data_IF_860942935938
#
_entry.id   IF_860942935938
#
_cell.length_a   1.000
_cell.length_b   1.000
_cell.length_c   1.000
_cell.angle_alpha   90.00
_cell.angle_beta   90.00
_cell.angle_gamma   90.00
#
_symmetry.space_group_name_H-M   'P 1'
#
loop_
_entity.id
_entity.type
_entity.pdbx_description
1 polymer ?
#
# COMPACT_ATOMS: atom_id res chain seq x y z
N UNK A 1 24.33 -18.72 -18.05
CA UNK A 1 24.08 -17.98 -16.39
C UNK A 1 22.84 -17.08 -16.35
N UNK A 2 22.53 -17.74 -15.39
CA UNK A 2 21.48 -16.88 -14.78
C UNK A 2 22.03 -15.77 -14.12
N UNK A 3 22.01 -14.32 -14.65
CA UNK A 3 21.85 -13.71 -13.50
C UNK A 3 20.74 -13.32 -12.76
N UNK A 4 21.00 -13.16 -11.23
CA UNK A 4 20.33 -12.91 -10.35
C UNK A 4 19.68 -12.07 -10.17
N UNK A 5 18.88 -11.52 -10.60
CA UNK A 5 18.36 -10.34 -10.30
C UNK A 5 18.08 -10.30 -8.61
N UNK A 6 18.73 -9.50 -8.52
CA UNK A 6 19.30 -8.66 -7.14
C UNK A 6 17.91 -8.03 -6.58
N UNK A 7 17.68 -8.07 -5.57
CA UNK A 7 16.42 -7.96 -4.68
C UNK A 7 15.89 -6.47 -4.69
N UNK A 8 17.02 -5.51 -4.80
CA UNK A 8 17.42 -3.74 -4.91
C UNK A 8 16.76 -3.78 -5.99
N UNK A 9 16.62 -4.41 -7.46
CA UNK A 9 16.05 -3.69 -8.39
C UNK A 9 14.39 -4.24 -8.52
N UNK A 10 13.74 -4.57 -7.68
CA UNK A 10 12.52 -4.71 -7.25
C UNK A 10 12.12 -4.11 -5.99
N UNK A 11 12.96 -3.21 -5.63
CA UNK A 11 12.62 -2.54 -4.56
C UNK A 11 12.37 -0.61 -5.53
N UNK A 12 12.89 -0.46 -6.11
CA UNK A 12 13.36 0.87 -7.17
C UNK A 12 12.00 0.67 -8.20
N UNK A 13 11.48 -0.39 -8.59
CA UNK A 13 10.10 -0.51 -9.23
C UNK A 13 8.81 -0.24 -8.45
N UNK A 14 8.75 0.10 -7.07
CA UNK A 14 7.67 0.84 -6.17
C UNK A 14 7.82 1.97 -6.36
N UNK A 15 8.64 2.76 -7.21
CA UNK A 15 8.01 4.25 -7.20
C UNK A 15 7.45 4.16 -8.73
N UNK A 16 6.40 4.94 -8.08
CA UNK A 16 5.58 5.49 -9.19
C UNK A 16 3.99 5.48 -9.10
N UNK A 17 2.97 5.68 -10.25
CA UNK A 17 1.92 5.77 -10.78
C UNK A 17 1.25 3.60 -10.83
N UNK A 18 0.26 3.59 -10.32
CA UNK A 18 -0.14 2.14 -10.81
C UNK A 18 -1.52 2.77 -10.83
N UNK A 19 -2.23 2.12 -11.93
CA UNK A 19 -4.02 1.81 -12.17
C UNK A 19 -4.30 0.42 -12.52
N UNK A 20 -5.50 0.52 -11.42
CA UNK A 20 -6.50 -0.95 -11.08
C UNK A 20 -7.79 -0.81 -10.95
N UNK A 21 -8.27 -1.70 -11.47
CA UNK A 21 -10.18 -1.46 -12.00
C UNK A 21 -10.31 -2.05 -10.95
N UNK A 22 -12.01 -1.97 -10.17
CA UNK A 22 -12.13 -2.44 -9.42
C UNK A 22 -14.19 -2.33 -9.29
N UNK A 23 -14.57 -3.67 -9.49
CA UNK A 23 -16.18 -3.62 -9.80
C UNK A 23 -16.59 -2.63 -8.46
N UNK A 24 -17.39 -2.03 -8.88
CA UNK A 24 -18.34 -1.38 -7.47
C UNK A 24 -19.53 -2.14 -7.15
N UNK A 25 -19.60 -2.35 -5.66
CA UNK A 25 -19.93 -3.08 -5.06
C UNK A 25 -21.67 -2.20 -5.40
N UNK A 26 -22.58 -2.87 -5.41
CA UNK A 26 -23.94 -2.64 -5.34
C UNK A 26 -24.73 -2.45 -7.12
N UNK A 27 -24.24 -2.78 -7.82
CA UNK A 27 -24.27 -2.54 -9.17
C UNK A 27 -23.95 -4.25 -9.87
N UNK A 28 -25.18 -4.34 -10.54
CA UNK A 28 -25.34 -6.18 -11.11
C UNK A 28 -24.44 -6.66 -12.00
N UNK A 29 -23.38 -7.49 -12.23
CA UNK A 29 -22.84 -7.78 -13.49
C UNK A 29 -24.02 -7.41 -14.92
N UNK A 30 -23.68 -7.37 -15.93
CA UNK A 30 -24.39 -7.51 -16.99
C UNK A 30 -23.47 -8.11 -18.52
N UNK A 31 -24.21 -8.20 -19.07
CA UNK A 31 -23.40 -8.66 -20.49
C UNK A 31 -23.60 -7.62 -21.82
N UNK A 32 -22.29 -7.78 -22.17
CA UNK A 32 -22.11 -6.69 -23.60
C UNK A 32 -21.47 -7.21 -24.08
N UNK A 33 -21.61 -7.23 -25.52
CA UNK A 33 -20.86 -7.87 -26.81
C UNK A 33 -19.63 -6.98 -26.91
N UNK A 34 -18.69 -7.76 -26.80
CA UNK A 34 -17.39 -7.20 -27.16
C UNK A 34 -17.40 -7.36 -28.80
N UNK A 35 -15.95 -6.77 -29.67
CA UNK A 35 -15.47 -6.42 -30.69
C UNK A 35 -15.59 -7.81 -31.51
N UNK A 36 -15.02 -8.75 -31.17
CA UNK A 36 -15.38 -10.23 -31.65
C UNK A 36 -16.68 -10.89 -31.61
N UNK A 37 -17.95 -10.26 -31.54
CA UNK A 37 -18.95 -10.57 -31.11
C UNK A 37 -19.87 -11.81 -30.52
N UNK A 38 -18.42 -12.02 -29.08
CA UNK A 38 -18.69 -12.30 -28.06
C UNK A 38 -19.39 -11.78 -26.65
N UNK A 39 -20.61 -12.67 -26.20
CA UNK A 39 -20.87 -12.13 -24.99
C UNK A 39 -20.06 -12.14 -23.97
N UNK A 40 -19.48 -11.49 -22.97
CA UNK A 40 -18.85 -11.26 -21.99
C UNK A 40 -19.50 -10.40 -20.61
N UNK A 41 -19.33 -11.16 -19.54
CA UNK A 41 -19.71 -10.42 -18.56
C UNK A 41 -18.77 -8.96 -18.11
N UNK A 42 -19.44 -8.07 -17.83
CA UNK A 42 -18.93 -6.64 -17.79
C UNK A 42 -19.52 -6.35 -16.12
N UNK A 43 -19.07 -5.40 -15.67
CA UNK A 43 -18.87 -4.83 -14.11
C UNK A 43 -19.02 -3.00 -14.26
N UNK A 44 -19.55 -2.28 -13.49
CA UNK A 44 -19.11 -0.74 -13.71
C UNK A 44 -18.29 -0.83 -12.64
N UNK A 45 -16.97 -0.35 -12.82
CA UNK A 45 -15.83 -0.48 -12.56
C UNK A 45 -15.45 1.19 -12.40
N UNK A 46 -14.71 1.24 -10.73
CA UNK A 46 -13.58 2.57 -10.54
C UNK A 46 -12.80 2.36 -10.96
N UNK A 47 -12.30 3.12 -12.10
CA UNK A 47 -10.50 3.24 -12.16
C UNK A 47 -9.31 3.94 -11.09
N UNK A 48 -8.74 3.08 -10.29
CA UNK A 48 -7.99 3.91 -8.71
C UNK A 48 -6.78 4.35 -9.29
N UNK A 49 -6.35 4.90 -9.13
CA UNK A 49 -5.05 5.51 -9.17
C UNK A 49 -4.29 5.64 -7.78
N UNK A 50 -3.27 5.03 -7.64
CA UNK A 50 -2.14 4.82 -6.63
C UNK A 50 -0.96 5.26 -6.77
N UNK A 51 -0.81 6.13 -6.36
CA UNK A 51 0.78 7.18 -6.00
C UNK A 51 1.55 6.27 -5.11
N UNK A 52 2.85 5.88 -5.18
CA UNK A 52 3.75 5.67 -4.54
C UNK A 52 4.89 6.31 -4.26
N UNK A 53 5.60 5.75 -3.36
CA UNK A 53 7.12 6.33 -2.36
C UNK A 53 7.51 5.30 -1.94
N UNK A 54 7.72 4.06 -2.57
CA UNK A 54 7.94 2.99 -0.81
C UNK A 54 6.63 2.57 -0.64
N UNK A 55 5.89 3.21 -0.14
CA UNK A 55 4.46 3.08 0.54
C UNK A 55 3.31 3.79 -0.41
N UNK A 56 2.04 3.25 -0.81
CA UNK A 56 1.40 4.36 -1.47
C UNK A 56 0.88 4.91 -0.16
N UNK A 57 0.78 6.41 -0.92
CA UNK A 57 0.50 7.69 -0.10
C UNK A 57 -0.54 8.44 -0.67
N UNK A 58 -1.08 8.27 -2.03
CA UNK A 58 -2.26 8.80 -2.24
C UNK A 58 -3.19 7.67 -3.23
N UNK A 59 -4.42 7.92 -3.03
CA UNK A 59 -4.73 6.52 -3.86
C UNK A 59 -6.32 7.44 -4.11
N UNK A 60 -6.77 7.39 -5.32
CA UNK A 60 -8.17 7.85 -5.58
C UNK A 60 -8.77 7.44 -6.65
N UNK A 61 -10.06 7.53 -6.94
CA UNK A 61 -10.79 7.49 -7.66
C UNK A 61 -10.78 8.60 -9.47
N UNK A 62 -10.09 7.65 -10.20
CA UNK A 62 -9.79 8.61 -11.32
C UNK A 62 -10.65 8.76 -11.99
N UNK A 63 -11.55 8.09 -12.46
CA UNK A 63 -12.93 7.76 -12.96
C UNK A 63 -13.64 6.42 -13.36
N UNK A 64 -15.07 6.53 -13.56
CA UNK A 64 -15.79 5.22 -13.67
C UNK A 64 -15.88 4.72 -15.16
N UNK A 65 -15.87 3.34 -15.81
CA UNK A 65 -15.72 2.80 -16.59
C UNK A 65 -16.70 1.36 -16.78
N UNK A 66 -16.89 0.77 -17.95
CA UNK A 66 -17.37 -0.48 -17.97
C UNK A 66 -16.25 -1.42 -18.10
N UNK A 67 -15.70 -2.41 -17.20
CA UNK A 67 -14.75 -3.11 -17.37
C UNK A 67 -15.07 -5.09 -17.55
N UNK A 68 -14.47 -5.15 -18.18
CA UNK A 68 -14.80 -6.70 -18.10
C UNK A 68 -14.41 -7.62 -16.92
N UNK A 69 -14.99 -8.58 -16.92
CA UNK A 69 -15.02 -9.61 -15.40
C UNK A 69 -13.84 -10.49 -15.16
N UNK A 70 -13.15 -10.39 -15.28
CA UNK A 70 -12.48 -11.81 -14.66
C UNK A 70 -13.08 -12.76 -13.90
N UNK A 71 -12.69 -14.14 -14.63
CA UNK A 71 -13.96 -15.10 -14.01
C UNK A 71 -13.11 -15.76 -12.27
N UNK A 72 -11.50 -15.76 -12.81
CA UNK A 72 -10.78 -15.55 -11.70
C UNK A 72 -10.74 -15.30 -10.12
N UNK A 73 -10.73 -13.77 -10.33
CA UNK A 73 -10.79 -12.94 -9.45
C UNK A 73 -12.43 -12.42 -8.83
N UNK A 74 -13.55 -12.69 -9.83
CA UNK A 74 -14.94 -12.14 -9.78
C UNK A 74 -15.04 -10.97 -9.49
N UNK A 75 -14.11 -10.42 -10.14
CA UNK A 75 -13.72 -8.76 -10.34
C UNK A 75 -13.33 -8.12 -11.31
N UNK A 76 -13.35 -7.07 -11.83
CA UNK A 76 -12.57 -6.16 -12.96
C UNK A 76 -11.37 -7.11 -13.47
N UNK A 77 -11.57 -6.96 -15.11
CA UNK A 77 -10.27 -7.47 -15.54
C UNK A 77 -9.64 -6.75 -16.03
N UNK A 78 -8.68 -6.55 -17.03
CA UNK A 78 -7.71 -5.06 -17.73
C UNK A 78 -8.61 -5.08 -18.93
N UNK A 79 -9.84 -5.85 -19.42
CA UNK A 79 -10.08 -4.61 -20.52
C UNK A 79 -11.53 -3.95 -20.05
N UNK A 80 -11.37 -3.09 -20.82
CA UNK A 80 -12.56 -1.43 -20.22
C UNK A 80 -13.09 -0.80 -21.42
N UNK A 81 -14.24 -0.38 -21.36
CA UNK A 81 -14.68 0.44 -21.90
C UNK A 81 -15.04 2.08 -21.09
N UNK A 82 -14.80 3.29 -21.83
CA UNK A 82 -14.63 4.49 -21.09
C UNK A 82 -16.35 4.70 -21.29
N UNK A 83 -16.98 4.89 -20.12
CA UNK A 83 -18.52 5.60 -19.71
C UNK A 83 -18.80 6.75 -19.92
N UNK A 84 -18.95 7.26 -21.21
CA UNK A 84 -19.42 8.43 -21.70
C UNK A 84 -20.88 8.45 -21.05
N UNK A 85 -21.29 9.91 -21.23
CA UNK A 85 -22.09 10.36 -20.45
C UNK A 85 -23.83 9.83 -21.21
N UNK A 86 -23.40 9.47 -22.27
CA UNK A 86 -24.76 9.21 -23.56
C UNK A 86 -24.91 8.04 -23.45
N UNK A 87 -23.58 6.96 -23.12
CA UNK A 87 -23.69 5.34 -23.02
C UNK A 87 -23.87 5.38 -21.63
N UNK A 88 -24.12 5.94 -20.55
CA UNK A 88 -24.33 6.11 -19.09
C UNK A 88 -26.20 6.07 -19.33
N UNK A 89 -26.50 7.28 -19.95
CA UNK A 89 -28.14 7.02 -20.02
C UNK A 89 -28.72 6.12 -20.52
N UNK A 90 -28.09 5.58 -21.72
CA UNK A 90 -28.40 4.62 -22.57
C UNK A 90 -28.45 3.57 -21.49
N UNK A 91 -27.63 3.03 -21.08
CA UNK A 91 -27.77 1.76 -20.19
C UNK A 91 -28.35 2.00 -19.14
N UNK A 92 -29.19 2.89 -18.35
CA UNK A 92 -29.45 3.30 -17.36
C UNK A 92 -31.31 2.94 -18.21
N UNK A 93 -31.29 3.56 -18.69
CA UNK A 93 -32.21 3.35 -19.79
C UNK A 93 -32.88 1.86 -20.10
N UNK A 94 -32.14 1.12 -20.06
CA UNK A 94 -32.56 -0.51 -19.93
C UNK A 94 -32.20 -1.16 -18.71
N UNK A 95 -32.21 -0.36 -17.96
CA UNK A 95 -31.98 -1.04 -16.43
C UNK A 95 -31.03 -2.02 -16.11
N UNK A 96 -29.54 -1.47 -17.41
CA UNK A 96 -28.53 -2.34 -16.71
C UNK A 96 -27.60 -1.33 -15.72
N UNK A 97 -27.65 -0.29 -15.42
CA UNK A 97 -27.20 1.01 -14.53
C UNK A 97 -28.57 1.64 -13.90
N UNK A 98 -27.76 1.60 -12.56
CA UNK A 98 -29.04 2.32 -11.15
C UNK A 98 -28.88 3.73 -11.88
N UNK A 99 -30.19 4.62 -11.81
CA UNK A 99 -30.66 6.08 -11.82
C UNK A 99 -29.09 6.75 -10.97
N UNK A 100 -28.95 6.27 -9.82
CA UNK A 100 -27.91 6.78 -9.25
C UNK A 100 -26.73 5.75 -9.29
N UNK A 101 -25.68 6.27 -9.74
CA UNK A 101 -24.75 5.51 -9.70
C UNK A 101 -23.82 6.03 -8.53
N UNK A 102 -23.61 4.26 -7.74
CA UNK A 102 -22.54 4.38 -6.20
C UNK A 102 -21.36 4.89 -6.85
N UNK A 103 -21.14 5.29 -5.69
CA UNK A 103 -19.59 5.95 -5.68
C UNK A 103 -18.91 4.74 -5.26
N UNK A 104 -17.49 4.03 -5.40
CA UNK A 104 -16.55 3.60 -4.76
C UNK A 104 -15.77 3.98 -3.82
N UNK A 105 -15.58 3.26 -2.37
CA UNK A 105 -15.42 3.36 -1.36
C UNK A 105 -13.87 2.73 -1.55
N UNK A 106 -13.07 3.87 -1.34
CA UNK A 106 -11.81 2.95 -0.56
C UNK A 106 -11.41 2.63 0.38
N UNK A 107 -11.21 1.19 0.29
CA UNK A 107 -11.09 0.84 1.78
C UNK A 107 -9.90 0.89 2.71
N UNK A 108 -10.30 0.92 3.98
CA UNK A 108 -9.22 0.96 4.59
C UNK A 108 -7.94 0.28 4.49
N UNK A 109 -8.36 -0.77 4.00
CA UNK A 109 -7.34 -2.34 3.84
C UNK A 109 -6.25 -1.43 2.97
N UNK A 110 -6.64 -1.00 2.03
CA UNK A 110 -6.06 -0.34 0.64
C UNK A 110 -4.78 0.50 1.37
N UNK A 111 -4.68 1.06 2.42
CA UNK A 111 -3.78 1.82 3.54
C UNK A 111 -2.96 0.55 4.58
N UNK A 112 -3.32 -0.65 4.55
CA UNK A 112 -3.16 -1.16 5.56
C UNK A 112 -1.32 -1.23 5.69
N UNK A 113 -0.78 -1.57 4.19
CA UNK A 113 0.84 -1.53 4.45
C UNK A 113 1.33 0.03 4.94
N UNK A 114 0.78 0.83 4.59
CA UNK A 114 1.36 2.33 4.55
C UNK A 114 1.41 2.33 6.26
N UNK A 115 0.38 1.63 7.01
CA UNK A 115 0.09 2.18 8.63
C UNK A 115 0.52 1.09 9.29
N UNK A 116 1.07 -0.16 8.44
CA UNK A 116 2.04 -1.02 9.72
C UNK A 116 3.29 -0.70 9.27
N UNK A 117 3.54 -0.05 7.98
CA UNK A 117 5.17 0.95 8.24
C UNK A 117 5.41 1.80 8.87
N UNK A 118 4.24 2.29 8.83
CA UNK A 118 4.00 4.16 10.04
C UNK A 118 4.33 2.61 11.84
N UNK A 119 3.91 2.11 12.09
CA UNK A 119 3.84 1.80 13.54
C UNK A 119 5.69 1.25 13.80
N UNK A 120 6.08 0.16 12.74
CA UNK A 120 7.37 0.06 12.85
C UNK A 120 8.28 0.87 12.85
N UNK A 121 8.33 2.08 12.24
CA UNK A 121 9.54 3.07 12.50
C UNK A 121 9.00 3.80 13.91
N UNK A 122 7.34 4.19 14.38
CA UNK A 122 6.98 4.54 15.40
C UNK A 122 8.11 3.90 16.62
N UNK A 123 7.72 2.53 16.39
CA UNK A 123 8.24 1.18 17.40
C UNK A 123 9.87 1.08 17.19
N UNK A 124 10.47 1.39 16.08
CA UNK A 124 11.97 1.38 16.33
C UNK A 124 12.51 2.79 16.72
N UNK A 125 11.77 4.01 16.47
CA UNK A 125 12.62 5.03 16.98
C UNK A 125 12.12 5.20 18.41
N UNK A 126 10.96 4.56 19.15
CA UNK A 126 10.91 4.69 20.24
C UNK A 126 12.02 3.79 21.13
N UNK A 127 12.16 2.52 20.48
CA UNK A 127 13.41 2.09 21.09
C UNK A 127 14.69 2.30 21.22
N UNK A 128 14.77 3.14 19.68
CA UNK A 128 16.46 3.87 20.06
C UNK A 128 16.57 5.14 20.62
N UNK A 129 15.45 5.86 20.86
CA UNK A 129 15.02 6.63 22.26
C UNK A 129 15.96 5.61 23.38
N UNK A 130 14.99 5.18 24.38
CA UNK A 130 15.08 3.98 25.17
C UNK A 130 16.47 3.12 25.51
N UNK A 131 16.68 3.31 24.50
CA UNK A 131 18.24 2.69 24.41
C UNK A 131 19.57 3.72 24.79
N UNK A 132 19.20 4.83 23.62
CA UNK A 132 20.17 5.74 24.04
C UNK A 132 19.64 6.20 25.54
N UNK A 133 18.67 6.71 26.57
CA UNK A 133 18.52 6.59 27.53
C UNK A 133 19.23 6.28 28.46
N UNK A 134 18.96 4.74 28.21
CA UNK A 134 19.54 3.72 29.55
C UNK A 134 21.52 3.72 29.29
N UNK A 135 21.52 4.27 28.21
CA UNK A 135 23.36 4.10 27.74
C UNK A 135 23.60 4.98 28.48
N UNK A 136 23.29 6.31 29.01
CA UNK A 136 23.76 7.52 29.39
C UNK A 136 23.72 7.19 31.30
N UNK A 137 22.85 6.23 31.59
CA UNK A 137 22.92 6.09 33.21
C UNK A 137 24.19 5.25 33.13
N UNK A 138 25.29 5.13 32.83
CA UNK A 138 26.02 4.17 33.31
C UNK A 138 26.73 5.08 34.38
N UNK A 139 26.38 5.18 35.94
CA UNK A 139 27.72 5.64 36.88
C UNK A 139 29.33 6.00 36.85
N UNK A 140 30.00 6.39 36.19
CA UNK A 140 31.28 6.65 36.60
C UNK A 140 31.81 5.50 37.66
N UNK A 141 32.53 4.97 37.56
CA UNK A 141 33.43 3.61 38.34
C UNK A 141 34.07 4.59 39.33
N UNK A 142 34.05 4.84 40.42
CA UNK A 142 35.10 5.70 41.43
C UNK A 142 36.53 4.84 41.86
N UNK A 143 37.28 5.43 40.64
CA UNK A 143 39.01 4.87 40.95
C UNK A 143 39.20 5.02 42.39
N UNK A 144 39.18 4.03 42.92
CA UNK A 144 40.00 4.30 44.56
C UNK A 144 41.45 3.98 44.40
N UNK A 145 42.07 5.17 44.33
CA UNK A 145 43.48 5.10 44.50
C UNK A 145 43.49 4.82 45.83
N UNK A 146 44.29 3.28 46.12
CA UNK A 146 44.74 2.91 47.20
C UNK A 146 46.32 3.53 47.15
N UNK A 147 46.31 4.25 47.48
CA UNK A 147 47.48 5.05 47.78
C UNK A 147 48.38 4.29 49.08
N UNK A 148 49.66 3.16 48.74
CA UNK A 148 49.80 2.62 50.01
C UNK A 148 51.31 2.79 50.18
N UNK A 149 51.15 3.30 51.43
CA UNK A 149 52.12 4.33 51.89
C UNK A 149 53.24 3.39 52.79
N UNK A 150 54.49 3.50 51.99
CA UNK A 150 55.85 2.56 52.37
C UNK A 150 56.43 2.84 53.35
N UNK A 151 56.29 2.64 54.37
CA UNK A 151 56.82 2.78 55.55
C UNK A 151 58.53 1.61 55.53
N UNK A 152 59.42 2.73 55.31
CA UNK A 152 60.76 2.19 55.40
C UNK A 152 61.22 2.54 56.67
N UNK A 153 61.38 0.81 57.40
CA UNK A 153 62.41 0.54 58.65
C UNK A 153 63.34 0.66 58.59
N UNK A 154 64.71 1.35 58.69
CA UNK A 154 65.81 1.49 58.58
C UNK A 154 66.49 0.83 60.27
N UNK A 155 66.93 -0.44 60.94
CA UNK A 155 67.90 -0.25 62.03
C UNK A 155 69.12 -1.73 61.65
N UNK A 156 69.87 -1.02 61.67
CA UNK A 156 71.23 -1.67 62.01
C UNK A 156 71.64 -3.34 61.31
#
# INVERSE_FOLDING_TARGET
>A
MPLASTPLLGFLYSMGTSEDLKCVKGVSYFKLTNEQDKEVDVCYSAMINTESFMIPYKIHVDRYVIAQVNPERNDAGDKYWELGQEWTKELQSIDRLPASLPEYQIGMDSYLPAIGLGLLFVGWFAWVIISAASNSQKPGGESSDHEQSDSKKSDD
#
